data_IF_503515697147
#
_entry.id   IF_503515697147
#
_cell.length_a   1.000
_cell.length_b   1.000
_cell.length_c   1.000
_cell.angle_alpha   90.00
_cell.angle_beta   90.00
_cell.angle_gamma   90.00
#
_symmetry.space_group_name_H-M   'P 1'
#
loop_
_entity.id
_entity.type
_entity.pdbx_description
1 polymer ?
#
# COMPACT_ATOMS: atom_id res chain seq x y z
N UNK A 1 5.10 -14.81 8.80
CA UNK A 1 3.69 -14.25 9.52
C UNK A 1 3.63 -12.76 9.68
N UNK A 2 2.89 -12.29 9.19
CA UNK A 2 2.24 -10.62 9.78
C UNK A 2 2.61 -10.38 10.52
N UNK A 3 3.46 -9.12 10.74
CA UNK A 3 3.50 -8.65 12.29
C UNK A 3 2.44 -7.27 12.26
N UNK A 4 1.70 -7.20 11.31
CA UNK A 4 0.41 -6.17 11.39
C UNK A 4 -1.12 -7.16 11.75
N UNK A 5 -1.97 -6.48 11.79
CA UNK A 5 -3.45 -7.34 12.66
C UNK A 5 -4.32 -6.30 11.51
N UNK A 6 -5.60 -7.15 11.38
CA UNK A 6 -6.57 -6.25 11.34
C UNK A 6 -7.30 -5.10 12.17
N UNK A 7 -7.13 -5.54 13.28
CA UNK A 7 -7.16 -3.92 14.13
C UNK A 7 -6.59 -2.96 13.40
N UNK A 8 -5.33 -2.93 13.77
CA UNK A 8 -3.86 -1.82 13.42
C UNK A 8 -4.76 -1.38 11.78
N UNK A 9 -5.15 -1.96 10.53
CA UNK A 9 -4.92 -1.88 9.36
C UNK A 9 -6.50 -1.07 9.42
N UNK A 10 -7.67 -1.48 10.23
CA UNK A 10 -8.92 -0.45 10.32
C UNK A 10 -8.35 0.89 10.94
N UNK A 11 -7.14 0.76 12.01
CA UNK A 11 -7.05 2.24 12.59
C UNK A 11 -6.70 3.14 11.61
N UNK A 12 -6.09 2.89 10.65
CA UNK A 12 -5.71 3.89 9.82
C UNK A 12 -6.21 3.94 8.42
N UNK A 13 -7.23 2.92 8.29
CA UNK A 13 -8.19 3.02 7.04
C UNK A 13 -9.45 2.41 7.49
N UNK A 14 -10.11 3.41 7.77
CA UNK A 14 -11.98 3.66 8.29
C UNK A 14 -12.68 3.41 6.86
N UNK A 15 -12.36 3.50 5.89
CA UNK A 15 -13.00 3.15 4.90
C UNK A 15 -13.16 1.41 4.95
N UNK A 16 -12.04 0.78 5.12
CA UNK A 16 -12.01 -0.83 5.15
C UNK A 16 -13.12 -1.37 6.52
N UNK A 17 -13.89 -0.19 7.45
CA UNK A 17 -14.05 -1.05 8.60
C UNK A 17 -15.56 -1.46 8.08
N UNK A 18 -16.23 -1.52 6.73
CA UNK A 18 -17.28 -2.80 6.39
C UNK A 18 -16.63 -3.87 5.54
N UNK A 19 -15.37 -3.98 5.97
CA UNK A 19 -14.74 -5.46 5.32
C UNK A 19 -14.60 -6.62 6.14
N UNK A 20 -15.23 -7.62 5.80
CA UNK A 20 -15.27 -8.79 7.11
C UNK A 20 -13.24 -8.92 7.22
N UNK A 21 -13.39 -8.92 8.42
CA UNK A 21 -11.91 -9.32 9.32
C UNK A 21 -11.16 -10.44 7.96
N UNK A 22 -11.49 -11.97 7.29
CA UNK A 22 -11.07 -12.61 6.47
C UNK A 22 -10.54 -12.15 5.23
N UNK A 23 -11.53 -11.03 4.78
CA UNK A 23 -10.67 -10.24 3.75
C UNK A 23 -9.60 -9.09 3.91
N UNK A 24 -9.67 -8.81 5.25
CA UNK A 24 -8.16 -7.68 5.26
C UNK A 24 -7.64 -8.95 5.73
N UNK A 25 -7.46 -10.08 6.64
CA UNK A 25 -6.56 -10.82 6.95
C UNK A 25 -5.65 -11.41 5.59
N UNK A 26 -6.78 -11.66 4.03
CA UNK A 26 -6.32 -11.96 2.67
C UNK A 26 -5.35 -10.72 2.43
N UNK A 27 -5.52 -9.09 2.64
CA UNK A 27 -4.91 -8.07 2.00
C UNK A 27 -3.66 -7.90 3.22
N UNK A 28 -3.54 -8.47 4.37
CA UNK A 28 -2.61 -8.90 5.21
C UNK A 28 -1.16 -9.89 4.45
N UNK A 29 -1.72 -10.63 4.27
CA UNK A 29 -0.97 -11.96 3.40
C UNK A 29 -0.39 -11.33 2.01
N UNK A 30 -1.38 -10.97 1.08
CA UNK A 30 -0.50 -10.46 0.04
C UNK A 30 0.06 -8.90 0.35
N UNK A 31 -0.09 -8.35 1.27
CA UNK A 31 0.77 -7.55 1.51
C UNK A 31 2.06 -7.53 2.36
N UNK A 32 2.19 -9.08 2.94
CA UNK A 32 3.67 -9.41 2.97
C UNK A 32 4.19 -9.88 1.57
N UNK A 33 3.83 -10.94 0.85
CA UNK A 33 4.16 -11.10 -0.35
C UNK A 33 4.77 -10.55 -1.31
N UNK A 34 4.17 -8.99 -1.46
CA UNK A 34 4.21 -7.83 -2.25
C UNK A 34 5.41 -7.33 -1.31
N UNK A 35 5.73 -7.18 -0.08
CA UNK A 35 7.21 -6.82 0.35
C UNK A 35 8.00 -7.38 0.35
N UNK A 36 7.91 -8.66 0.15
CA UNK A 36 9.04 -9.57 -0.21
C UNK A 36 9.72 -9.31 -1.41
N UNK A 37 9.79 -8.87 -2.60
CA UNK A 37 10.74 -8.07 -3.11
C UNK A 37 10.96 -6.85 -2.94
N UNK A 38 10.50 -6.19 -1.98
CA UNK A 38 11.25 -4.83 -1.61
C UNK A 38 12.58 -5.39 -0.61
N UNK A 39 13.43 -4.27 -0.59
CA UNK A 39 14.43 -4.53 0.51
C UNK A 39 14.25 -3.27 1.63
N UNK A 40 13.94 -3.47 2.69
CA UNK A 40 13.61 -2.42 3.41
C UNK A 40 14.25 -3.07 5.30
N UNK A 41 14.56 -1.90 6.19
CA UNK A 41 14.76 -2.31 7.46
C UNK A 41 13.39 -2.94 8.04
N UNK A 42 13.62 -4.20 8.85
CA UNK A 42 12.94 -5.12 9.85
C UNK A 42 11.71 -3.75 11.03
N UNK A 43 12.80 -2.58 11.28
CA UNK A 43 12.28 -1.83 12.31
C UNK A 43 10.84 -1.06 11.49
N UNK A 44 10.75 -1.00 10.42
CA UNK A 44 9.66 -0.70 9.42
C UNK A 44 8.66 -1.89 8.58
N UNK A 45 8.74 -2.92 8.88
CA UNK A 45 8.07 -4.03 8.24
C UNK A 45 6.46 -4.03 8.93
N UNK A 46 6.37 -3.82 9.97
CA UNK A 46 4.34 -4.20 10.13
C UNK A 46 3.87 -2.72 9.89
N UNK A 47 4.86 -1.68 9.87
CA UNK A 47 4.72 -0.40 9.40
C UNK A 47 4.31 -0.39 7.98
N UNK A 48 5.05 -1.02 7.30
CA UNK A 48 5.12 -1.45 5.72
C UNK A 48 3.58 -2.37 5.57
N UNK A 49 3.56 -3.60 5.95
CA UNK A 49 2.44 -4.40 5.93
C UNK A 49 1.00 -3.63 6.12
N UNK A 50 1.03 -2.88 7.66
CA UNK A 50 0.02 -2.15 7.51
C UNK A 50 -0.56 -1.52 6.18
N UNK A 51 0.59 -0.43 5.86
CA UNK A 51 -0.14 0.41 4.74
C UNK A 51 0.08 -0.40 3.57
N UNK A 52 0.59 -1.64 3.22
CA UNK A 52 0.07 -2.09 2.08
C UNK A 52 -0.78 -2.74 1.97
N UNK A 53 -1.50 -3.36 3.21
CA UNK A 53 -2.41 -3.67 3.22
C UNK A 53 -3.75 -2.74 3.24
N UNK A 54 -3.66 -2.14 3.71
CA UNK A 54 -4.95 -0.45 3.48
C UNK A 54 -4.54 -0.38 2.08
N UNK A 55 -3.61 -0.05 1.28
CA UNK A 55 -3.61 0.32 0.08
C UNK A 55 -3.86 -0.61 -1.08
N UNK A 56 -3.99 -2.07 -0.71
CA UNK A 56 -4.74 -3.25 -1.43
C UNK A 56 -6.52 -3.25 -1.21
N UNK A 57 -6.85 -2.89 -0.01
CA UNK A 57 -8.30 -2.78 0.82
C UNK A 57 -8.85 -1.57 -0.32
N UNK A 58 -8.13 -0.50 0.09
CA UNK A 58 -8.65 0.97 -0.75
C UNK A 58 -8.28 0.87 -2.24
N UNK A 59 -7.98 0.12 -2.89
CA UNK A 59 -8.32 -0.22 -3.86
C UNK A 59 -9.54 -1.27 -4.49
N UNK A 60 -9.48 -1.64 -3.70
CA UNK A 60 -11.12 -3.01 -4.57
C UNK A 60 -12.16 -2.20 -3.98
N UNK A 61 -12.35 -1.00 -2.74
CA UNK A 61 -13.09 -0.66 -2.04
C UNK A 61 -12.78 1.31 -2.31
N UNK A 62 -12.79 1.38 -3.52
CA UNK A 62 -12.19 3.42 -3.66
C UNK A 62 -13.18 3.73 -3.15
N UNK A 63 -12.81 4.84 -1.92
CA UNK A 63 -13.86 5.60 -1.98
C UNK A 63 -14.86 6.72 -2.42
N UNK A 64 -16.19 6.70 -2.79
CA UNK A 64 -16.96 7.40 -3.06
C UNK A 64 -16.45 8.68 -3.32
N UNK A 65 -15.33 9.31 -4.06
CA UNK A 65 -15.04 11.06 -4.55
C UNK A 65 -15.49 11.13 -5.68
N UNK A 66 -16.43 12.23 -4.91
CA UNK A 66 -17.31 13.38 -6.42
C UNK A 66 -16.65 13.37 -7.88
N UNK A 67 -15.75 12.32 -8.12
CA UNK A 67 -14.92 12.65 -9.11
C UNK A 67 -15.13 11.07 -9.98
N UNK A 68 -16.00 10.71 -9.85
CA UNK A 68 -16.53 9.34 -10.79
C UNK A 68 -16.84 10.04 -12.49
N UNK A 69 -15.71 10.58 -13.06
CA UNK A 69 -15.43 11.19 -14.51
C UNK A 69 -14.69 10.50 -15.24
N UNK A 70 -14.71 8.94 -15.37
CA UNK A 70 -13.79 8.18 -16.38
C UNK A 70 -14.03 6.54 -16.70
N UNK A 71 -14.03 5.46 -17.65
CA UNK A 71 -13.81 4.93 -18.01
C UNK A 71 -12.42 4.51 -17.65
N UNK A 72 -12.84 3.84 -16.47
CA UNK A 72 -11.31 2.90 -15.75
C UNK A 72 -10.78 2.16 -16.92
N UNK A 73 -10.14 2.50 -18.01
CA UNK A 73 -9.66 2.15 -19.29
C UNK A 73 -8.49 0.99 -18.56
N UNK A 74 -9.21 -0.46 -18.91
CA UNK A 74 -8.29 -1.43 -19.25
C UNK A 74 -6.79 -0.55 -19.84
N UNK A 75 -6.21 0.05 -19.99
CA UNK A 75 -4.40 -0.19 -20.08
C UNK A 75 -3.80 -0.62 -18.82
N UNK A 76 -2.99 -1.53 -19.08
CA UNK A 76 -1.84 -2.12 -18.30
C UNK A 76 -1.19 -1.08 -19.14
N UNK A 77 -0.66 0.54 -19.26
CA UNK A 77 0.98 0.29 -19.25
C UNK A 77 1.49 0.01 -17.93
N UNK A 78 2.67 -0.32 -18.57
CA UNK A 78 4.26 -0.98 -18.58
C UNK A 78 4.49 -0.35 -16.80
N UNK A 79 3.10 0.23 -15.93
CA UNK A 79 3.59 0.64 -14.65
C UNK A 79 4.27 -0.22 -13.81
N UNK A 80 5.90 0.29 -13.52
CA UNK A 80 6.71 -0.07 -12.12
C UNK A 80 5.90 0.44 -11.31
N UNK A 81 5.73 -0.69 -10.09
CA UNK A 81 5.03 -1.41 -8.79
C UNK A 81 5.06 0.30 -8.59
N UNK A 82 5.71 0.93 -8.24
CA UNK A 82 6.21 2.07 -7.73
C UNK A 82 4.63 3.64 -8.26
N UNK A 83 4.29 3.35 -9.16
CA UNK A 83 3.07 3.88 -9.73
C UNK A 83 1.89 3.69 -9.39
N UNK A 84 1.44 2.87 -9.25
CA UNK A 84 0.69 2.27 -8.36
C UNK A 84 0.13 2.46 -7.14
N UNK A 85 1.63 2.47 -6.21
CA UNK A 85 1.84 2.64 -5.11
C UNK A 85 0.94 4.40 -4.46
N UNK A 86 0.96 5.19 -6.07
CA UNK A 86 0.73 6.14 -5.86
C UNK A 86 -0.84 7.11 -6.01
N UNK A 87 -1.59 6.06 -6.18
CA UNK A 87 -2.86 5.37 -6.44
C UNK A 87 -4.08 6.19 -5.01
N UNK A 88 -3.55 5.68 -3.63
CA UNK A 88 -3.99 5.92 -2.15
C UNK A 88 -3.16 6.67 -1.87
N UNK A 89 -3.38 7.42 -0.21
CA UNK A 89 -2.22 7.86 0.94
C UNK A 89 -2.29 6.73 1.20
N UNK A 90 -1.77 5.39 1.31
CA UNK A 90 -1.09 4.66 2.20
C UNK A 90 0.05 4.19 1.14
N UNK A 91 -0.44 3.97 -0.06
CA UNK A 91 0.93 3.43 -0.73
C UNK A 91 1.68 4.70 -1.38
N UNK A 92 1.41 5.67 -0.95
CA UNK A 92 1.93 7.11 -1.17
C UNK A 92 3.46 6.75 0.31
N UNK A 93 2.39 6.51 1.82
CA UNK A 93 3.38 6.20 2.69
C UNK A 93 4.29 5.00 2.33
N UNK A 94 3.77 3.87 2.05
CA UNK A 94 4.74 2.57 1.57
C UNK A 94 6.12 3.19 0.46
N UNK A 95 5.81 4.00 -0.37
CA UNK A 95 6.42 4.39 -0.93
C UNK A 95 7.78 5.30 -0.38
N UNK A 96 7.43 6.29 0.76
CA UNK A 96 7.69 7.30 1.71
C UNK A 96 9.02 6.49 2.61
N UNK A 97 8.78 4.89 2.78
CA UNK A 97 9.53 4.00 3.79
C UNK A 97 10.34 3.50 2.89
N UNK A 98 9.84 3.37 2.00
CA UNK A 98 11.01 2.36 1.34
C UNK A 98 12.32 3.49 0.91
N UNK A 99 11.82 4.55 0.30
CA UNK A 99 12.50 5.54 0.10
C UNK A 99 13.78 6.13 1.63
N UNK A 100 12.76 6.05 2.14
CA UNK A 100 13.41 6.23 3.50
C UNK A 100 14.88 5.11 3.95
N UNK A 101 14.19 4.14 3.74
CA UNK A 101 15.39 2.60 4.09
C UNK A 101 16.33 3.01 2.84
N UNK A 102 16.33 3.06 1.53
CA UNK A 102 17.19 3.21 0.30
C UNK A 102 17.89 4.44 0.42
N UNK A 103 17.86 5.18 2.03
CA UNK A 103 18.98 6.22 1.72
C UNK A 103 18.35 7.55 1.29
N UNK A 104 18.86 8.23 1.22
CA UNK A 104 18.73 9.52 -0.19
C UNK A 104 19.37 9.07 -0.88
N UNK A 105 18.81 9.02 -2.12
CA UNK A 105 19.18 8.99 -3.54
C UNK A 105 20.50 10.49 -3.49
N UNK A 106 21.55 10.13 -3.21
CA UNK A 106 22.58 11.10 -3.58
C UNK A 106 22.65 11.22 -5.21
N UNK A 107 21.54 12.23 -5.49
CA UNK A 107 21.79 12.94 -6.66
C UNK A 107 23.43 13.32 -7.00
N UNK A 108 24.35 12.65 -7.14
CA UNK A 108 25.60 13.17 -7.57
C UNK A 108 25.24 13.93 -8.69
N UNK A 109 25.19 14.81 -8.79
CA UNK A 109 25.18 16.14 -10.06
C UNK A 109 26.78 16.04 -10.38
N UNK A 110 27.11 15.23 -11.23
CA UNK A 110 28.44 15.53 -12.18
C UNK A 110 28.16 16.52 -13.15
#
# INVERSE_FOLDING_TARGET
MALTTVAKVRGIASNLSSLEDSTIEMYIDDAVLELEDFRYDEKYQEKLERYMAAHLGTLDKPKPTDKMLGPMRNMYPNRTGQEELKLTEYGKEVLRILRKCNGPAMVVFS
#
